data_IF_529523205965
#
_entry.id   IF_529523205965
#
_cell.length_a   1.000
_cell.length_b   1.000
_cell.length_c   1.000
_cell.angle_alpha   90.00
_cell.angle_beta   90.00
_cell.angle_gamma   90.00
#
_symmetry.space_group_name_H-M   'P 1'
#
loop_
_entity.id
_entity.type
_entity.pdbx_description
1 polymer ?
#
# COMPACT_ATOMS: atom_id res chain seq x y z
N UNK A 1 34.94 -3.73 14.48
CA UNK A 1 33.73 -4.29 13.52
C UNK A 1 33.16 -5.51 14.02
N UNK A 2 32.05 -5.15 14.87
CA UNK A 2 31.26 -6.50 15.09
C UNK A 2 29.87 -6.25 15.20
N UNK A 3 29.25 -7.15 13.90
CA UNK A 3 27.96 -7.47 13.38
C UNK A 3 26.68 -6.75 13.94
N UNK A 4 26.08 -5.54 13.67
CA UNK A 4 25.04 -5.53 13.68
C UNK A 4 24.22 -5.84 12.78
N UNK A 5 23.50 -6.90 13.32
CA UNK A 5 22.14 -7.46 13.16
C UNK A 5 20.99 -6.14 13.78
N UNK A 6 20.66 -5.46 13.36
CA UNK A 6 19.81 -4.60 13.66
C UNK A 6 18.34 -4.92 12.83
N UNK A 7 17.55 -6.22 13.77
CA UNK A 7 16.37 -6.67 13.75
C UNK A 7 15.95 -5.67 12.54
N UNK A 8 14.66 -6.10 11.56
CA UNK A 8 14.03 -5.92 10.72
C UNK A 8 12.80 -5.67 11.58
N UNK A 9 11.96 -4.78 11.72
CA UNK A 9 10.63 -4.51 12.69
C UNK A 9 9.91 -3.44 12.56
N UNK A 10 8.55 -4.09 11.98
CA UNK A 10 7.51 -2.89 11.20
C UNK A 10 6.58 -3.54 11.23
N UNK A 11 6.45 -4.60 12.17
CA UNK A 11 5.04 -5.11 13.09
C UNK A 11 5.47 -5.50 14.61
N UNK A 12 6.79 -5.28 14.97
CA UNK A 12 7.63 -6.39 16.31
C UNK A 12 7.26 -5.56 17.04
N UNK A 13 6.77 -4.45 17.71
CA UNK A 13 6.85 -2.83 18.72
C UNK A 13 5.93 -3.24 19.67
N UNK A 14 4.37 -2.65 18.79
CA UNK A 14 3.24 -2.55 18.62
C UNK A 14 2.61 -3.38 20.29
N UNK A 15 3.57 -4.67 20.32
CA UNK A 15 2.12 -4.96 21.89
C UNK A 15 2.85 -5.76 22.65
N UNK A 16 4.34 -4.93 22.78
CA UNK A 16 5.53 -5.38 24.34
C UNK A 16 5.20 -4.86 25.11
N UNK A 17 4.37 -3.22 25.09
CA UNK A 17 4.28 -2.54 26.55
C UNK A 17 3.18 -3.18 27.67
N UNK A 18 3.33 -4.45 27.81
CA UNK A 18 3.33 -4.76 29.65
C UNK A 18 4.33 -5.32 29.97
N UNK A 19 4.45 -4.97 30.87
CA UNK A 19 5.79 -5.76 31.74
C UNK A 19 7.11 -5.27 32.04
N UNK A 20 7.47 -4.24 32.55
CA UNK A 20 8.72 -4.33 33.61
C UNK A 20 10.10 -4.87 33.67
N UNK A 21 11.03 -4.30 32.98
CA UNK A 21 12.22 -4.25 33.70
C UNK A 21 13.33 -5.74 33.98
N UNK A 22 14.22 -5.90 32.99
CA UNK A 22 15.43 -6.00 34.10
C UNK A 22 16.63 -6.81 32.65
N UNK A 23 17.96 -6.23 33.58
CA UNK A 23 19.28 -6.37 32.70
C UNK A 23 19.89 -7.40 33.08
N UNK A 24 20.18 -8.30 31.75
CA UNK A 24 21.88 -9.21 31.82
C UNK A 24 22.70 -9.43 31.04
N UNK A 25 23.91 -9.35 31.53
CA UNK A 25 24.92 -9.95 31.28
C UNK A 25 25.80 -10.82 29.85
N UNK A 26 26.84 -10.08 29.66
CA UNK A 26 27.87 -10.53 28.95
C UNK A 26 28.43 -12.00 28.45
N UNK A 27 28.23 -12.41 26.93
CA UNK A 27 29.10 -13.80 26.76
C UNK A 27 29.97 -13.31 25.51
N UNK A 28 30.97 -14.25 25.29
CA UNK A 28 31.78 -13.80 24.30
C UNK A 28 31.73 -14.68 23.02
N UNK A 29 31.96 -14.86 21.84
CA UNK A 29 31.82 -15.33 21.04
C UNK A 29 32.87 -15.64 20.11
N UNK A 30 33.07 -17.25 20.14
CA UNK A 30 33.89 -18.41 19.62
C UNK A 30 33.75 -18.01 17.84
N UNK A 31 35.01 -18.30 17.32
CA UNK A 31 35.06 -18.34 15.34
C UNK A 31 35.19 -19.49 14.98
N UNK A 32 34.34 -19.70 13.85
CA UNK A 32 34.99 -19.85 12.24
C UNK A 32 34.35 -20.87 11.04
N UNK A 33 34.44 -20.04 10.03
CA UNK A 33 34.62 -20.88 8.69
C UNK A 33 33.39 -20.61 8.10
N UNK A 34 33.50 -20.49 6.74
CA UNK A 34 32.50 -20.64 5.68
C UNK A 34 33.10 -21.45 4.13
N UNK A 35 31.76 -21.81 4.10
CA UNK A 35 31.78 -23.13 2.63
C UNK A 35 30.63 -22.09 2.08
N UNK A 36 31.32 -22.13 0.58
CA UNK A 36 30.68 -21.58 -0.79
C UNK A 36 29.58 -22.70 -1.45
N UNK A 37 28.61 -22.02 -1.71
CA UNK A 37 28.19 -22.76 -2.94
C UNK A 37 27.24 -22.25 -4.07
N UNK A 38 26.94 -22.79 -5.14
CA UNK A 38 27.02 -22.00 -6.62
C UNK A 38 26.33 -20.95 -7.10
N UNK A 39 26.23 -20.44 -7.71
CA UNK A 39 25.59 -19.84 -8.50
C UNK A 39 24.33 -19.89 -9.10
N UNK A 40 23.14 -18.56 -8.45
CA UNK A 40 22.33 -18.67 -9.22
C UNK A 40 21.97 -17.29 -10.59
N UNK A 41 21.70 -17.70 -11.47
CA UNK A 41 22.03 -16.42 -12.25
C UNK A 41 20.95 -15.23 -11.49
N UNK A 42 21.46 -14.24 -10.96
CA UNK A 42 21.65 -12.62 -10.51
C UNK A 42 21.23 -11.80 -11.37
N UNK A 43 19.99 -11.59 -12.15
CA UNK A 43 19.56 -10.54 -13.01
C UNK A 43 20.16 -9.19 -11.91
N UNK A 44 21.45 -8.64 -12.55
CA UNK A 44 22.37 -7.38 -12.38
C UNK A 44 20.96 -6.34 -11.68
N UNK A 45 21.04 -5.76 -10.42
CA UNK A 45 20.38 -5.01 -9.88
C UNK A 45 20.12 -2.88 -10.26
N UNK A 46 20.49 -2.87 -11.47
CA UNK A 46 20.69 -1.38 -12.77
C UNK A 46 18.73 -1.86 -13.24
N UNK A 47 18.21 -2.99 -13.44
CA UNK A 47 17.48 -3.15 -14.60
C UNK A 47 15.81 -2.51 -13.71
N UNK A 48 15.64 -2.83 -12.33
CA UNK A 48 14.74 -2.39 -11.09
C UNK A 48 14.30 -1.02 -10.97
N UNK A 49 14.89 0.13 -11.78
CA UNK A 49 14.32 0.87 -11.37
C UNK A 49 13.83 2.12 -12.57
N UNK A 50 14.40 1.61 -13.66
CA UNK A 50 13.51 2.06 -14.62
C UNK A 50 12.38 1.18 -15.11
N UNK A 51 12.32 0.40 -15.13
CA UNK A 51 11.09 -0.39 -15.83
C UNK A 51 9.85 -0.56 -14.78
N UNK A 52 10.57 -0.52 -13.03
CA UNK A 52 9.34 -0.20 -11.99
C UNK A 52 9.11 1.41 -12.49
N UNK A 53 9.69 2.50 -13.05
CA UNK A 53 9.22 3.73 -12.61
C UNK A 53 8.09 4.02 -14.19
N UNK A 54 8.43 2.87 -15.02
CA UNK A 54 7.49 2.62 -16.18
C UNK A 54 6.39 2.19 -16.11
N UNK A 55 6.51 0.91 -15.41
CA UNK A 55 5.07 0.03 -15.21
C UNK A 55 4.49 0.98 -14.11
N UNK A 56 4.43 2.04 -12.92
CA UNK A 56 4.12 2.48 -12.18
C UNK A 56 3.55 3.82 -12.81
N UNK A 57 4.31 4.38 -14.21
CA UNK A 57 3.33 5.38 -14.55
C UNK A 57 2.45 5.18 -15.81
N UNK A 58 2.74 3.99 -16.03
CA UNK A 58 1.15 3.39 -16.72
C UNK A 58 0.23 3.36 -16.39
N UNK A 59 0.10 2.56 -14.73
CA UNK A 59 -0.98 2.40 -14.09
C UNK A 59 -1.14 3.67 -13.88
N UNK A 60 -0.59 4.83 -12.94
CA UNK A 60 -1.06 5.78 -12.83
C UNK A 60 -1.64 6.75 -13.89
N UNK A 61 -1.45 7.04 -15.22
CA UNK A 61 -1.65 7.69 -16.20
C UNK A 61 -3.01 6.23 -16.65
N UNK A 62 -3.22 5.40 -16.35
CA UNK A 62 -4.00 5.00 -16.62
C UNK A 62 -3.93 3.94 -18.22
N UNK A 63 -3.24 4.16 -18.71
CA UNK A 63 -2.32 3.70 -20.05
C UNK A 63 -2.64 2.15 -20.39
N UNK A 64 -2.00 1.49 -19.29
CA UNK A 64 -2.01 0.02 -19.00
C UNK A 64 -2.91 -0.51 -17.70
N UNK A 65 -3.12 -1.21 -16.98
CA UNK A 65 -3.79 -2.19 -16.34
C UNK A 65 -2.98 -2.73 -15.78
N UNK A 66 -2.70 -3.36 -14.30
CA UNK A 66 -2.24 -4.26 -13.86
C UNK A 66 -1.99 -5.71 -14.27
N UNK A 67 -2.61 -6.29 -15.33
CA UNK A 67 -2.76 -7.35 -16.36
C UNK A 67 -2.18 -7.20 -17.56
N UNK A 68 -1.90 -6.46 -17.93
CA UNK A 68 -0.71 -6.19 -18.81
C UNK A 68 0.69 -5.99 -18.89
N UNK A 69 0.97 -5.27 -17.28
CA UNK A 69 1.75 -5.15 -17.23
C UNK A 69 2.97 -6.47 -17.23
N UNK A 70 2.58 -7.68 -17.11
CA UNK A 70 3.64 -8.97 -17.10
C UNK A 70 4.16 -9.08 -18.00
N UNK A 71 2.91 -9.03 -19.60
CA UNK A 71 3.54 -9.18 -21.01
C UNK A 71 4.24 -8.06 -21.26
N UNK A 72 4.78 -7.35 -20.51
CA UNK A 72 5.64 -6.32 -21.05
C UNK A 72 7.02 -6.14 -20.61
N UNK A 73 8.12 -5.81 -21.83
CA UNK A 73 9.32 -5.39 -21.16
C UNK A 73 9.36 -3.98 -21.28
N UNK A 74 10.39 -3.71 -20.15
CA UNK A 74 10.86 -2.39 -20.70
C UNK A 74 10.72 -1.64 -21.61
N UNK A 75 10.86 -1.61 -22.78
CA UNK A 75 10.79 -1.31 -24.58
C UNK A 75 9.96 -1.20 -24.53
N UNK A 76 8.79 -2.26 -24.44
CA UNK A 76 7.26 -2.22 -24.41
C UNK A 76 6.80 -1.06 -23.88
N UNK A 77 7.23 -1.26 -22.60
CA UNK A 77 6.66 -0.19 -21.62
C UNK A 77 7.08 1.40 -22.22
N UNK A 78 8.09 1.69 -22.33
CA UNK A 78 8.77 2.88 -23.20
C UNK A 78 7.93 3.18 -24.29
N UNK A 79 7.97 2.21 -24.83
CA UNK A 79 7.36 2.76 -26.26
C UNK A 79 6.11 2.95 -26.31
N UNK A 80 5.03 2.12 -25.21
CA UNK A 80 3.87 2.17 -25.06
C UNK A 80 3.65 3.89 -24.84
N UNK A 81 4.66 4.63 -24.28
CA UNK A 81 4.49 6.04 -23.68
C UNK A 81 5.06 7.10 -24.67
N UNK A 82 5.71 6.43 -25.55
CA UNK A 82 5.67 7.41 -26.63
C UNK A 82 4.71 7.21 -27.51
N UNK A 83 3.85 6.16 -27.45
CA UNK A 83 2.75 6.32 -28.64
C UNK A 83 2.03 6.92 -27.82
N UNK A 84 1.27 6.61 -26.67
CA UNK A 84 0.43 7.58 -26.07
C UNK A 84 0.89 9.13 -25.98
N UNK A 85 1.88 9.70 -25.61
CA UNK A 85 1.88 10.86 -25.87
C UNK A 85 1.91 11.15 -26.87
N UNK A 86 2.48 10.54 -28.24
CA UNK A 86 2.38 11.38 -29.59
C UNK A 86 1.03 11.27 -30.00
N UNK A 87 -0.21 10.71 -29.42
CA UNK A 87 -1.41 10.65 -29.64
C UNK A 87 -2.05 11.64 -28.93
N UNK A 88 -1.64 12.16 -28.05
CA UNK A 88 -1.72 12.71 -26.81
C UNK A 88 -1.51 14.69 -27.02
N UNK A 89 -0.44 14.71 -27.70
CA UNK A 89 0.22 16.29 -27.72
C UNK A 89 0.93 16.57 -29.11
N UNK A 90 1.21 17.22 -29.24
CA UNK A 90 1.86 18.16 -30.41
C UNK A 90 3.06 17.10 -30.87
N UNK A 91 3.82 16.28 -29.81
CA UNK A 91 5.34 16.19 -30.43
C UNK A 91 5.30 14.60 -31.28
N UNK A 92 6.06 15.43 -31.74
CA UNK A 92 5.98 13.29 -33.35
C UNK A 92 7.11 12.46 -32.12
N UNK A 93 6.71 11.05 -32.92
CA UNK A 93 7.41 9.94 -32.48
C UNK A 93 8.88 9.94 -32.85
N UNK A 94 9.62 10.52 -33.03
CA UNK A 94 11.18 11.20 -33.57
C UNK A 94 11.69 11.92 -32.36
N UNK A 95 11.00 13.22 -32.31
CA UNK A 95 10.93 13.88 -30.67
C UNK A 95 11.01 12.98 -29.67
N UNK A 96 9.88 12.35 -29.35
CA UNK A 96 9.59 11.40 -28.57
C UNK A 96 10.46 10.58 -27.84
N UNK A 97 10.95 9.84 -29.08
CA UNK A 97 12.23 8.79 -29.02
C UNK A 97 13.33 9.06 -28.33
N UNK A 98 14.02 10.39 -29.00
CA UNK A 98 15.30 11.00 -28.17
C UNK A 98 14.77 11.55 -26.63
N UNK A 99 13.96 11.24 -25.93
CA UNK A 99 13.99 11.56 -24.71
C UNK A 99 14.01 10.87 -23.40
N UNK A 100 14.59 10.82 -23.11
CA UNK A 100 15.36 10.00 -21.77
C UNK A 100 14.11 9.42 -20.73
N UNK A 101 13.89 7.72 -20.30
CA UNK A 101 12.83 7.26 -20.16
C UNK A 101 12.18 8.14 -18.60
N UNK A 102 12.90 8.54 -18.09
CA UNK A 102 12.66 9.35 -16.80
C UNK A 102 11.70 10.77 -17.25
N UNK A 103 12.36 10.73 -18.07
CA UNK A 103 11.56 12.58 -18.38
C UNK A 103 10.27 12.20 -18.68
N UNK A 104 10.26 11.17 -19.85
CA UNK A 104 9.11 10.47 -20.53
C UNK A 104 7.99 10.15 -19.57
N UNK A 105 8.30 9.40 -18.81
CA UNK A 105 7.61 9.40 -17.43
C UNK A 105 7.16 10.59 -16.97
N UNK A 106 7.61 11.48 -16.52
CA UNK A 106 7.55 12.67 -15.67
C UNK A 106 6.25 13.48 -17.06
N UNK A 107 6.85 13.73 -18.20
CA UNK A 107 6.01 14.17 -18.84
C UNK A 107 4.77 13.44 -19.34
N UNK A 108 4.56 12.68 -18.97
CA UNK A 108 3.08 11.44 -19.14
C UNK A 108 2.34 11.91 -17.77
N UNK A 109 2.98 12.07 -16.48
CA UNK A 109 2.35 12.43 -15.72
C UNK A 109 1.60 13.57 -15.41
N UNK A 110 2.93 14.96 -15.99
CA UNK A 110 2.37 16.07 -16.36
C UNK A 110 1.19 16.67 -16.71
N UNK A 111 1.23 15.87 -18.75
CA UNK A 111 -0.01 15.69 -18.84
C UNK A 111 -1.17 14.71 -18.22
N UNK A 112 -1.35 13.98 -17.66
CA UNK A 112 -2.67 13.33 -16.85
C UNK A 112 -2.63 14.22 -15.81
N UNK A 113 -1.87 14.67 -15.02
CA UNK A 113 -2.24 15.78 -13.96
C UNK A 113 -3.13 17.19 -14.41
N UNK A 114 -2.85 17.49 -15.82
CA UNK A 114 -3.62 18.97 -16.15
C UNK A 114 -4.63 18.94 -17.03
N UNK A 115 -5.29 17.53 -17.31
CA UNK A 115 -6.36 16.64 -18.07
C UNK A 115 -7.19 16.72 -16.60
N UNK A 116 -6.60 16.04 -15.66
CA UNK A 116 -7.54 15.32 -14.46
C UNK A 116 -7.68 16.69 -13.72
N UNK A 117 -6.87 17.87 -13.49
CA UNK A 117 -7.40 18.79 -12.94
C UNK A 117 -8.16 19.75 -13.91
N UNK A 118 -8.89 19.85 -14.65
CA UNK A 118 -9.33 20.40 -15.56
C UNK A 118 -8.81 21.73 -16.26
N UNK A 119 -7.60 21.82 -16.26
CA UNK A 119 -6.79 22.96 -16.35
C UNK A 119 -6.61 23.04 -17.95
N UNK A 120 -6.01 21.83 -18.70
CA UNK A 120 -6.70 21.86 -20.40
C UNK A 120 -7.34 20.59 -20.41
N UNK A 121 -8.18 20.79 -21.39
CA UNK A 121 -9.00 19.51 -22.34
C UNK A 121 -7.86 18.72 -22.98
N UNK A 122 -8.73 17.59 -23.06
CA UNK A 122 -7.64 16.33 -23.89
C UNK A 122 -7.70 17.10 -25.20
N UNK A 123 -8.63 18.24 -26.14
CA UNK A 123 -8.45 18.43 -27.22
C UNK A 123 -7.47 19.24 -27.36
N UNK A 124 -7.32 20.26 -26.36
CA UNK A 124 -5.83 21.31 -26.26
C UNK A 124 -4.89 20.43 -26.32
N UNK A 125 -4.97 19.59 -24.99
CA UNK A 125 -3.29 18.99 -24.59
C UNK A 125 -2.70 18.51 -26.34
N UNK A 126 -3.74 18.35 -26.94
CA UNK A 126 -3.67 17.44 -28.45
C UNK A 126 -2.17 18.29 -29.52
N UNK A 127 -2.60 19.96 -29.08
CA UNK A 127 -2.02 21.01 -29.52
C UNK A 127 -0.43 21.78 -29.03
N UNK A 128 -0.47 20.90 -27.46
CA UNK A 128 0.75 21.81 -26.89
C UNK A 128 1.71 20.39 -27.15
N UNK A 129 3.22 21.33 -27.09
CA UNK A 129 4.29 20.51 -26.94
C UNK A 129 4.80 19.88 -25.32
N UNK A 130 5.47 19.22 -25.40
CA UNK A 130 5.76 19.06 -23.78
C UNK A 130 6.25 19.77 -23.10
N UNK A 131 7.29 20.82 -23.69
CA UNK A 131 7.60 22.64 -23.26
C UNK A 131 6.56 22.88 -22.40
N UNK A 132 5.25 23.06 -23.23
CA UNK A 132 4.38 24.12 -23.28
C UNK A 132 3.07 23.72 -22.15
N UNK A 133 3.26 22.22 -21.86
CA UNK A 133 2.78 21.17 -20.89
C UNK A 133 3.38 22.02 -19.44
N UNK A 134 4.54 21.54 -19.61
CA UNK A 134 5.38 21.98 -18.44
C UNK A 134 5.44 23.35 -17.24
N UNK A 135 5.62 24.41 -18.78
CA UNK A 135 5.26 25.63 -18.85
C UNK A 135 3.64 25.76 -18.39
N UNK A 136 2.62 25.40 -18.68
CA UNK A 136 1.08 25.13 -17.88
C UNK A 136 1.29 25.00 -16.38
N UNK A 137 1.61 23.97 -16.22
CA UNK A 137 2.14 23.33 -14.72
C UNK A 137 2.77 24.59 -13.87
N UNK A 138 4.15 24.59 -14.62
CA UNK A 138 4.78 26.07 -13.30
C UNK A 138 3.97 27.37 -13.20
N UNK A 139 3.14 27.43 -14.37
CA UNK A 139 2.01 28.50 -14.13
C UNK A 139 1.28 28.14 -12.55
N UNK A 140 0.61 27.01 -13.23
CA UNK A 140 -0.54 26.77 -12.04
C UNK A 140 -0.23 26.05 -10.76
N UNK A 141 1.28 26.08 -10.57
CA UNK A 141 2.00 25.73 -9.38
C UNK A 141 2.35 27.31 -8.69
N UNK A 142 2.86 28.22 -9.89
CA UNK A 142 2.65 29.53 -8.76
C UNK A 142 1.90 30.29 -8.32
N UNK A 143 0.61 29.75 -8.72
CA UNK A 143 -0.49 30.39 -8.39
C UNK A 143 -1.42 30.26 -7.47
N UNK A 144 -0.94 28.43 -7.35
CA UNK A 144 -1.76 27.79 -6.11
C UNK A 144 -0.77 27.65 -4.73
N UNK A 145 0.78 28.15 -4.99
CA UNK A 145 1.91 27.58 -4.10
C UNK A 145 2.56 29.00 -4.58
N UNK A 146 2.39 29.81 -2.86
CA UNK A 146 2.64 31.00 -2.47
C UNK A 146 3.94 31.20 -2.36
N UNK A 147 4.32 29.92 -1.64
CA UNK A 147 5.86 30.01 -1.79
C UNK A 147 7.14 29.66 -2.82
N UNK A 148 6.54 29.16 -4.01
CA UNK A 148 6.84 28.42 -5.07
C UNK A 148 7.08 30.44 -6.60
N UNK A 149 8.10 31.13 -6.22
CA UNK A 149 8.04 31.38 -7.73
C UNK A 149 8.22 30.96 -9.10
N UNK A 150 7.92 31.72 -10.40
CA UNK A 150 8.19 31.18 -11.50
C UNK A 150 9.62 30.59 -11.75
N UNK A 151 10.66 31.64 -11.19
CA UNK A 151 11.87 31.25 -11.95
C UNK A 151 12.32 29.93 -10.56
N UNK A 152 11.98 30.05 -9.68
CA UNK A 152 11.93 29.05 -8.52
C UNK A 152 11.59 27.48 -9.25
N UNK A 153 10.34 27.45 -9.72
CA UNK A 153 10.01 26.37 -10.30
C UNK A 153 10.82 25.79 -11.27
N UNK A 154 10.88 27.05 -12.41
CA UNK A 154 11.79 26.59 -14.04
C UNK A 154 12.89 25.80 -13.61
N UNK A 155 13.21 25.69 -12.29
CA UNK A 155 15.01 24.91 -11.85
C UNK A 155 14.99 23.67 -11.41
N UNK A 156 13.03 23.51 -11.32
CA UNK A 156 13.03 22.02 -10.64
C UNK A 156 12.55 21.36 -11.95
N UNK A 157 12.81 19.66 -11.88
CA UNK A 157 12.77 18.39 -12.35
C UNK A 157 11.21 18.55 -12.43
N UNK A 158 10.60 17.68 -13.79
CA UNK A 158 8.90 18.36 -13.97
C UNK A 158 8.68 16.86 -13.23
N UNK A 159 9.52 16.01 -12.42
CA UNK A 159 8.72 15.21 -11.49
C UNK A 159 8.48 15.64 -10.23
N UNK A 160 9.09 16.63 -9.92
CA UNK A 160 9.00 17.59 -8.78
C UNK A 160 7.59 18.55 -9.17
N UNK A 161 7.41 19.56 -10.43
CA UNK A 161 6.49 19.97 -10.56
C UNK A 161 5.36 19.13 -10.59
N UNK A 162 5.40 17.68 -10.83
CA UNK A 162 3.93 17.12 -10.74
C UNK A 162 3.78 16.96 -9.56
N UNK A 163 4.96 16.31 -8.56
CA UNK A 163 4.52 16.19 -7.26
C UNK A 163 3.60 17.43 -6.59
N UNK A 164 3.93 18.51 -6.91
CA UNK A 164 3.83 19.97 -6.09
C UNK A 164 2.11 20.36 -6.73
N UNK A 165 2.63 19.86 -8.29
CA UNK A 165 0.69 19.64 -8.53
C UNK A 165 -0.15 18.93 -8.13
N UNK A 166 0.31 17.61 -7.66
CA UNK A 166 -0.40 17.17 -6.78
C UNK A 166 -1.27 17.78 -5.16
N UNK A 167 -0.09 18.10 -5.21
CA UNK A 167 -0.23 18.87 -3.41
C UNK A 167 -1.43 19.79 -2.99
N UNK A 168 -1.67 20.72 -4.34
CA UNK A 168 -2.65 21.56 -3.98
C UNK A 168 -4.16 20.97 -4.98
N UNK A 169 -4.20 19.93 -6.00
CA UNK A 169 -5.11 19.17 -6.34
C UNK A 169 -5.83 18.19 -6.11
N UNK A 170 -5.07 17.46 -4.45
CA UNK A 170 -5.73 16.07 -4.17
C UNK A 170 -6.79 16.70 -3.17
N UNK A 171 -5.88 18.11 -2.26
CA UNK A 171 -6.90 18.53 -1.55
C UNK A 171 -8.28 18.71 -1.47
N UNK A 172 -8.07 19.94 -2.77
CA UNK A 172 -9.01 20.19 -3.89
C UNK A 172 -10.17 19.20 -4.12
N UNK A 173 -9.67 18.86 -5.04
CA UNK A 173 -10.48 17.31 -5.38
C UNK A 173 -11.22 16.58 -4.89
N UNK A 174 -10.88 15.80 -3.77
CA UNK A 174 -11.05 15.65 -2.42
C UNK A 174 -11.82 16.25 -1.13
N UNK A 175 -12.05 17.25 -1.11
CA UNK A 175 -12.38 17.99 0.12
C UNK A 175 -13.47 17.02 1.21
N UNK A 176 -14.69 16.99 0.11
CA UNK A 176 -15.82 16.07 0.78
C UNK A 176 -15.66 15.30 1.17
N UNK A 177 -14.63 14.10 0.31
CA UNK A 177 -14.71 12.79 1.17
C UNK A 177 -13.31 12.93 1.83
N UNK A 178 -12.51 13.47 1.93
CA UNK A 178 -11.26 13.91 3.01
C UNK A 178 -12.16 14.14 4.61
N UNK A 179 -13.16 15.52 3.79
CA UNK A 179 -14.10 15.34 5.12
C UNK A 179 -14.57 14.37 6.08
N UNK A 180 -15.36 13.31 5.24
CA UNK A 180 -15.78 12.65 5.62
C UNK A 180 -15.50 11.56 6.36
N UNK A 181 -13.78 11.00 5.53
CA UNK A 181 -12.96 9.88 6.00
C UNK A 181 -12.45 10.12 7.62
N UNK A 182 -12.33 11.96 7.36
CA UNK A 182 -11.14 12.14 8.75
C UNK A 182 -11.89 12.11 10.02
N UNK A 183 -13.61 12.12 9.99
CA UNK A 183 -14.75 11.95 11.24
C UNK A 183 -14.98 10.66 11.80
N UNK A 184 -13.74 10.45 12.61
CA UNK A 184 -13.91 8.83 13.31
C UNK A 184 -14.53 9.57 14.87
N UNK A 185 -15.36 10.67 14.92
CA UNK A 185 -16.37 11.24 16.43
C UNK A 185 -17.70 10.56 15.86
N UNK A 186 -18.07 10.07 15.54
CA UNK A 186 -19.56 9.50 15.58
C UNK A 186 -19.52 7.72 15.59
N UNK A 187 -19.76 7.91 17.25
CA UNK A 187 -19.92 5.95 17.40
C UNK A 187 -18.83 5.15 17.47
N UNK A 188 -17.35 5.77 17.37
CA UNK A 188 -16.27 4.95 17.16
C UNK A 188 -15.72 3.68 18.14
N UNK A 189 -15.86 2.66 17.57
CA UNK A 189 -14.89 1.53 19.00
C UNK A 189 -13.46 1.34 18.50
N UNK A 190 -13.20 1.44 19.65
CA UNK A 190 -11.55 1.67 19.86
C UNK A 190 -11.51 0.22 20.92
N UNK A 191 -9.79 -0.23 21.03
CA UNK A 191 -9.34 -1.03 21.29
C UNK A 191 -10.82 -2.52 21.14
N UNK A 192 -10.65 -2.66 19.77
CA UNK A 192 -11.99 -3.75 19.56
C UNK A 192 -11.40 -4.83 19.37
N UNK A 193 -12.04 -6.32 20.11
CA UNK A 193 -11.58 -7.30 20.82
C UNK A 193 -12.82 -8.00 20.29
N UNK A 194 -11.91 -9.73 20.12
CA UNK A 194 -13.12 -10.97 19.86
C UNK A 194 -13.51 -11.47 21.13
N UNK A 195 -14.49 -12.34 21.21
CA UNK A 195 -14.85 -13.16 22.25
C UNK A 195 -14.04 -13.65 23.31
N UNK A 196 -12.88 -13.86 22.87
CA UNK A 196 -11.53 -14.04 23.16
C UNK A 196 -11.04 -13.45 24.07
N UNK A 197 -11.02 -12.02 24.16
CA UNK A 197 -10.90 -10.56 24.72
C UNK A 197 -9.50 -10.56 23.99
N UNK A 198 -9.32 -11.02 22.70
CA UNK A 198 -7.84 -10.49 22.12
C UNK A 198 -8.08 -9.69 21.14
N UNK A 199 -7.00 -8.83 21.09
CA UNK A 199 -7.27 -7.46 20.26
C UNK A 199 -7.11 -7.86 18.74
N UNK A 200 -8.15 -6.74 17.99
CA UNK A 200 -8.57 -7.68 16.59
C UNK A 200 -7.20 -6.40 15.30
N UNK A 201 -6.01 -6.46 16.38
CA UNK A 201 -4.65 -5.29 15.48
C UNK A 201 -4.89 -5.97 13.61
N UNK A 202 -4.54 -4.77 13.01
CA UNK A 202 -4.81 -5.28 11.70
C UNK A 202 -5.96 -5.30 10.81
N UNK A 203 -7.25 -5.39 11.91
CA UNK A 203 -8.03 -6.09 11.14
C UNK A 203 -8.48 -5.49 9.96
N UNK A 204 -8.80 -6.55 8.83
CA UNK A 204 -8.88 -6.11 7.33
C UNK A 204 -10.39 -7.03 7.05
N UNK A 205 -11.74 -5.85 6.93
CA UNK A 205 -12.93 -6.34 6.55
C UNK A 205 -13.35 -7.03 5.21
N UNK A 206 -14.13 -7.96 5.27
CA UNK A 206 -15.22 -7.47 3.58
C UNK A 206 -16.33 -8.54 4.44
N UNK A 207 -17.36 -7.97 3.42
CA UNK A 207 -18.57 -7.58 3.70
C UNK A 207 -19.42 -8.94 3.20
N UNK A 208 -20.10 -9.98 3.35
CA UNK A 208 -20.68 -11.49 3.20
C UNK A 208 -22.05 -10.85 2.56
N UNK A 209 -22.40 -11.82 1.65
CA UNK A 209 -24.18 -12.19 0.95
C UNK A 209 -24.94 -12.70 2.55
N UNK A 210 -24.23 -12.99 3.62
CA UNK A 210 -24.93 -13.99 4.48
C UNK A 210 -25.53 -12.99 5.72
N UNK A 211 -26.46 -13.46 6.66
CA UNK A 211 -27.02 -13.31 7.75
C UNK A 211 -27.42 -13.63 8.83
N UNK A 212 -27.55 -13.67 10.18
CA UNK A 212 -27.87 -14.03 10.82
C UNK A 212 -27.49 -15.61 11.13
N UNK A 213 -28.90 -16.81 10.95
CA UNK A 213 -28.55 -18.32 11.18
C UNK A 213 -27.73 -18.29 9.40
N UNK A 214 -28.04 -17.90 8.67
CA UNK A 214 -26.95 -18.26 7.35
C UNK A 214 -25.47 -17.98 7.36
N UNK A 215 -24.79 -17.24 8.53
CA UNK A 215 -23.71 -17.08 8.66
C UNK A 215 -23.62 -15.58 9.18
N UNK A 216 -22.25 -14.77 9.34
CA UNK A 216 -22.03 -13.54 9.68
C UNK A 216 -22.10 -12.51 8.11
N UNK A 217 -22.74 -11.17 8.48
CA UNK A 217 -22.68 -10.10 7.60
C UNK A 217 -21.21 -9.75 7.07
N UNK A 218 -19.91 -9.86 8.31
CA UNK A 218 -18.50 -9.71 8.27
C UNK A 218 -17.44 -10.62 8.54
N UNK A 219 -16.96 -10.43 7.37
CA UNK A 219 -15.54 -11.48 8.23
C UNK A 219 -14.28 -10.70 8.16
N UNK A 220 -13.56 -10.76 9.07
CA UNK A 220 -12.31 -10.20 8.86
C UNK A 220 -11.29 -10.73 9.46
N UNK A 221 -9.94 -10.48 8.95
CA UNK A 221 -8.67 -10.99 8.89
C UNK A 221 -8.09 -10.13 10.20
N UNK A 222 -7.08 -10.58 10.94
CA UNK A 222 -6.46 -9.73 12.26
C UNK A 222 -5.46 -10.69 12.69
N UNK A 223 -4.17 -10.13 13.38
CA UNK A 223 -2.96 -10.94 14.12
C UNK A 223 -3.39 -11.07 15.21
N UNK A 224 -3.56 -12.19 16.07
CA UNK A 224 -3.20 -11.98 17.52
C UNK A 224 -1.51 -12.37 17.96
N UNK A 225 -0.61 -11.43 18.77
CA UNK A 225 0.15 -11.56 19.36
C UNK A 225 0.20 -13.21 20.57
N UNK A 226 1.44 -13.93 19.72
CA UNK A 226 1.51 -15.47 20.24
C UNK A 226 2.48 -14.75 21.52
N UNK A 227 3.21 -15.25 21.36
CA UNK A 227 4.51 -15.26 22.26
C UNK A 227 6.02 -14.99 21.52
N UNK A 228 6.80 -14.22 22.45
CA UNK A 228 7.93 -13.01 22.13
C UNK A 228 7.52 -12.39 20.65
N UNK A 229 8.18 -12.48 19.45
CA UNK A 229 7.92 -11.95 18.54
C UNK A 229 6.81 -12.49 17.37
N UNK A 230 6.14 -13.51 18.05
CA UNK A 230 5.38 -14.00 16.90
C UNK A 230 3.62 -13.54 17.09
N UNK A 231 3.12 -13.80 15.35
CA UNK A 231 1.78 -13.46 15.55
C UNK A 231 1.02 -14.63 14.56
N UNK A 232 -0.14 -14.85 15.23
CA UNK A 232 -1.05 -16.08 14.27
C UNK A 232 -2.23 -15.09 13.27
N UNK A 233 -1.97 -15.56 12.49
CA UNK A 233 -3.57 -14.88 11.88
C UNK A 233 -4.76 -15.63 12.08
N UNK A 234 -5.72 -14.68 12.09
CA UNK A 234 -6.71 -15.46 12.80
C UNK A 234 -8.50 -14.85 11.70
N UNK A 235 -9.30 -15.40 11.29
CA UNK A 235 -10.15 -15.20 10.76
C UNK A 235 -11.43 -14.77 11.73
N UNK A 236 -12.22 -13.23 11.92
CA UNK A 236 -13.15 -13.08 12.83
C UNK A 236 -14.04 -13.02 12.22
N UNK A 237 -15.72 -13.15 12.94
CA UNK A 237 -16.73 -12.97 12.34
C UNK A 237 -17.86 -11.75 12.92
N UNK A 238 -18.33 -10.64 12.21
CA UNK A 238 -19.40 -9.86 13.05
C UNK A 238 -20.73 -9.66 12.39
N UNK A 239 -21.85 -9.36 12.66
CA UNK A 239 -23.10 -8.79 12.18
C UNK A 239 -23.68 -7.37 12.85
N UNK A 240 -22.21 -6.79 13.44
CA UNK A 240 -22.59 -5.02 13.32
C UNK A 240 -21.24 -4.44 13.53
N UNK A 241 -20.03 -4.90 13.16
CA UNK A 241 -18.82 -4.22 13.15
C UNK A 241 -18.39 -4.04 15.12
N UNK A 242 -19.26 -4.44 15.69
CA UNK A 242 -18.86 -4.32 17.23
C UNK A 242 -18.52 -5.06 17.96
N UNK A 243 -19.46 -6.36 17.74
CA UNK A 243 -19.39 -7.82 18.62
C UNK A 243 -18.42 -8.60 17.62
N UNK A 244 -17.59 -9.06 17.72
CA UNK A 244 -16.52 -10.06 16.69
C UNK A 244 -16.68 -11.70 17.62
N UNK A 245 -16.69 -12.62 16.91
CA UNK A 245 -16.66 -13.90 17.19
C UNK A 245 -15.29 -14.24 16.63
N UNK A 246 -13.95 -14.79 17.57
CA UNK A 246 -13.02 -15.99 16.55
C UNK A 246 -13.90 -16.81 15.93
N UNK A 247 -13.60 -17.44 14.58
CA UNK A 247 -13.83 -18.01 13.84
C UNK A 247 -12.83 -19.28 13.53
N UNK A 248 -11.87 -18.89 13.15
CA UNK A 248 -10.65 -19.97 12.91
C UNK A 248 -9.34 -19.32 12.74
N UNK A 249 -8.65 -19.95 13.15
CA UNK A 249 -6.92 -19.70 13.22
C UNK A 249 -6.64 -19.78 11.29
N UNK A 250 -6.07 -18.74 10.67
CA UNK A 250 -5.70 -19.03 9.18
C UNK A 250 -4.79 -19.75 8.99
N UNK A 251 -3.65 -19.11 10.05
CA UNK A 251 -1.88 -19.68 9.92
C UNK A 251 -1.07 -19.39 11.34
N UNK A 252 -0.55 -19.92 11.88
CA UNK A 252 0.59 -19.74 12.76
C UNK A 252 1.75 -18.71 11.92
N UNK A 253 2.66 -17.88 13.06
CA UNK A 253 3.59 -17.09 12.65
C UNK A 253 3.69 -16.51 11.31
N UNK A 254 1.98 -15.41 11.38
CA UNK A 254 1.16 -14.96 10.00
C UNK A 254 0.65 -13.76 10.67
N UNK A 255 0.85 -13.15 9.73
CA UNK A 255 0.47 -11.49 10.52
C UNK A 255 -0.26 -10.46 9.16
N UNK A 256 -0.74 -8.98 9.67
CA UNK A 256 -0.84 -8.28 8.10
C UNK A 256 -2.11 -9.03 6.68
N UNK A 257 -2.86 -10.10 7.52
CA UNK A 257 -3.28 -10.51 6.28
C UNK A 257 -4.88 -9.20 5.43
N UNK A 258 -4.57 -9.23 4.21
CA UNK A 258 -6.13 -9.01 3.34
C UNK A 258 -6.53 -10.31 2.75
N UNK A 259 -8.52 -9.55 2.74
CA UNK A 259 -9.30 -10.29 2.78
C UNK A 259 -9.97 -9.57 1.46
N UNK A 260 -10.92 -10.71 0.46
CA UNK A 260 -11.59 -10.02 -0.30
C UNK A 260 -12.43 -11.70 -0.84
N UNK A 261 -13.77 -11.18 -1.29
CA UNK A 261 -14.74 -11.80 -1.73
C UNK A 261 -14.09 -12.32 -3.51
N UNK A 262 -14.19 -13.25 -4.02
CA UNK A 262 -13.64 -13.17 -5.51
C UNK A 262 -14.71 -14.82 -6.18
N UNK A 263 -15.23 -14.11 -7.32
CA UNK A 263 -15.87 -15.55 -7.95
C UNK A 263 -16.94 -15.91 -6.50
N UNK A 264 -17.38 -17.10 -6.61
CA UNK A 264 -18.02 -17.86 -5.26
C UNK A 264 -16.99 -17.68 -3.85
N UNK A 265 -15.64 -17.39 -4.13
CA UNK A 265 -15.01 -18.09 -3.05
C UNK A 265 -14.24 -16.80 -2.28
N UNK A 266 -13.46 -16.71 -1.94
CA UNK A 266 -12.87 -15.97 -0.86
C UNK A 266 -11.25 -15.92 -1.21
N UNK A 267 -10.20 -14.90 -1.15
CA UNK A 267 -8.94 -14.61 -1.50
C UNK A 267 -8.72 -13.84 -0.24
N UNK A 268 -7.48 -14.85 0.32
CA UNK A 268 -6.48 -14.37 1.71
C UNK A 268 -5.20 -14.09 1.39
N UNK A 269 -4.61 -13.10 1.58
CA UNK A 269 -3.03 -12.55 1.26
C UNK A 269 -2.44 -12.36 2.68
N UNK A 270 -1.21 -12.83 2.96
CA UNK A 270 -0.86 -12.28 4.50
C UNK A 270 0.64 -12.49 4.09
N UNK A 271 0.98 -12.19 5.61
CA UNK A 271 2.43 -12.59 5.66
C UNK A 271 2.72 -13.17 6.52
N UNK A 272 3.94 -14.29 5.89
CA UNK A 272 3.71 -15.54 6.85
C UNK A 272 5.93 -14.93 7.06
N UNK A 273 5.87 -15.26 8.29
CA UNK A 273 6.98 -15.50 9.18
C UNK A 273 7.44 -16.46 9.63
N UNK A 274 7.25 -17.57 9.02
CA UNK A 274 7.96 -19.09 9.49
C UNK A 274 9.57 -18.92 10.40
N UNK A 275 10.27 -18.19 9.27
CA UNK A 275 11.56 -17.87 10.35
C UNK A 275 11.77 -16.59 10.32
N UNK A 276 11.89 -15.95 11.61
CA UNK A 276 11.73 -14.43 11.80
C UNK A 276 12.39 -13.39 11.31
N UNK A 277 11.77 -12.72 10.36
CA UNK A 277 12.28 -11.60 10.04
C UNK A 277 12.70 -12.08 8.45
N UNK A 278 11.93 -13.23 8.05
CA UNK A 278 12.23 -13.49 6.77
C UNK A 278 10.84 -13.71 6.09
N UNK A 279 10.06 -12.62 6.10
CA UNK A 279 8.84 -12.17 5.70
C UNK A 279 8.38 -12.51 4.04
N UNK A 280 7.03 -13.58 3.71
CA UNK A 280 7.20 -13.96 2.77
C UNK A 280 5.70 -13.69 2.60
N UNK A 281 5.03 -13.04 1.13
CA UNK A 281 4.07 -13.28 1.05
C UNK A 281 3.40 -14.36 0.69
N UNK A 282 1.73 -14.75 1.60
CA UNK A 282 1.60 -16.06 1.16
C UNK A 282 -0.23 -15.86 0.99
N UNK A 283 -0.52 -17.04 0.19
CA UNK A 283 -1.90 -16.40 -0.73
C UNK A 283 -2.66 -17.87 -0.67
N UNK A 284 -3.57 -17.69 0.03
CA UNK A 284 -4.86 -18.43 0.14
C UNK A 284 -6.56 -18.64 -0.56
N UNK A 285 -6.77 -19.42 -1.64
CA UNK A 285 -8.34 -19.04 -1.82
C UNK A 285 -9.02 -20.39 -1.06
N UNK A 286 -10.48 -20.36 -0.95
CA UNK A 286 -11.57 -20.99 -0.59
C UNK A 286 -12.42 -20.96 -1.39
N UNK A 287 -13.13 -21.53 -1.85
CA UNK A 287 -13.86 -21.97 -3.06
C UNK A 287 -15.56 -21.39 -2.10
N UNK A 288 -15.89 -21.41 -1.39
CA UNK A 288 -17.04 -21.04 -0.30
C UNK A 288 -16.61 -20.11 0.80
N UNK A 289 -17.82 -19.72 1.52
CA UNK A 289 -17.64 -18.84 2.76
C UNK A 289 -17.62 -20.27 3.69
N UNK A 290 -17.70 -20.93 3.42
CA UNK A 290 -18.27 -22.83 4.33
C UNK A 290 -16.89 -23.21 4.21
N UNK A 291 -15.87 -22.64 3.41
CA UNK A 291 -14.47 -23.33 3.21
C UNK A 291 -13.77 -22.49 4.07
N UNK A 292 -14.10 -21.60 3.59
CA UNK A 292 -12.98 -20.25 4.49
C UNK A 292 -13.21 -20.26 5.99
N UNK A 293 -14.65 -20.87 6.66
CA UNK A 293 -15.03 -20.52 8.12
C UNK A 293 -14.53 -21.58 8.76
N UNK A 294 -13.93 -23.00 7.85
CA UNK A 294 -13.16 -23.94 8.59
C UNK A 294 -11.68 -24.40 8.20
N UNK A 295 -11.27 -23.07 7.37
CA UNK A 295 -10.42 -22.92 6.70
C UNK A 295 -9.60 -24.16 6.05
N UNK A 296 -10.59 -24.59 5.02
CA UNK A 296 -10.40 -25.36 4.00
C UNK A 296 -9.88 -24.63 2.94
N UNK A 297 -8.83 -24.47 2.68
CA UNK A 297 -8.36 -23.63 0.99
C UNK A 297 -8.45 -24.81 -0.09
N UNK A 298 -8.85 -24.28 -1.42
CA UNK A 298 -8.74 -24.81 -2.32
C UNK A 298 -6.93 -24.74 -3.13
N UNK A 299 -6.97 -23.63 -2.65
CA UNK A 299 -5.12 -23.27 -3.60
C UNK A 299 -4.61 -22.47 -2.55
N UNK A 300 -3.05 -22.77 -2.29
CA UNK A 300 -2.49 -22.16 -1.14
C UNK A 300 -1.01 -21.99 -2.06
N UNK A 301 -0.23 -20.36 -2.21
CA UNK A 301 0.68 -20.62 -2.93
C UNK A 301 1.30 -19.29 -1.96
N UNK A 302 3.02 -19.71 -1.48
CA UNK A 302 3.67 -18.65 -1.43
C UNK A 302 4.78 -18.19 -2.76
N UNK A 303 4.70 -16.67 -2.31
CA UNK A 303 5.03 -16.44 -3.80
C UNK A 303 6.67 -15.88 -3.72
N UNK A 304 7.23 -16.03 -4.65
CA UNK A 304 8.97 -15.30 -4.53
C UNK A 304 9.30 -14.28 -4.58
N UNK A 305 10.20 -14.28 -3.43
CA UNK A 305 10.34 -12.68 -3.43
C UNK A 305 11.61 -12.61 -4.76
N UNK A 306 10.91 -11.04 -5.18
CA UNK A 306 11.75 -10.36 -6.15
C UNK A 306 12.53 -8.83 -6.03
N UNK A 307 11.87 -8.45 -5.13
CA UNK A 307 12.03 -7.00 -4.60
C UNK A 307 13.08 -6.67 -3.26
N UNK A 308 14.01 -6.08 -3.17
CA UNK A 308 14.40 -5.77 -2.22
C UNK A 308 15.87 -6.67 -2.03
N UNK A 309 16.83 -6.07 -1.03
CA UNK A 309 18.21 -6.70 -1.05
C UNK A 309 18.06 -7.75 0.28
N UNK A 310 17.29 -7.90 0.88
CA UNK A 310 17.35 -8.74 2.22
C UNK A 310 16.24 -9.68 2.12
N UNK A 311 15.41 -9.82 0.64
CA UNK A 311 14.42 -10.75 0.58
C UNK A 311 13.61 -10.92 1.79
N UNK A 312 12.73 -9.44 1.84
CA UNK A 312 11.69 -9.28 2.86
C UNK A 312 10.28 -8.36 2.46
N UNK A 313 8.96 -9.59 2.08
CA UNK A 313 8.41 -8.88 1.60
C UNK A 313 7.15 -8.85 2.19
N UNK A 314 6.06 -8.02 2.29
CA UNK A 314 5.20 -8.46 3.48
C UNK A 314 3.60 -7.35 3.81
N UNK A 315 3.17 -7.66 4.00
CA UNK A 315 1.57 -6.46 4.26
C UNK A 315 1.36 -6.39 3.36
N UNK A 316 1.21 -7.68 2.57
CA UNK A 316 0.11 -7.01 1.08
C UNK A 316 -1.24 -6.89 1.55
N UNK A 317 -1.59 -6.31 -0.15
CA UNK A 317 -3.28 -5.98 -0.07
C UNK A 317 -3.51 -6.01 -1.98
N UNK A 318 -4.66 -6.49 -1.64
CA UNK A 318 -5.34 -7.07 -3.13
C UNK A 318 -5.92 -6.22 -3.48
N UNK A 319 -5.33 -5.60 -4.71
CA UNK A 319 -5.55 -4.12 -5.67
C UNK A 319 -6.08 -4.41 -6.60
N UNK A 320 -6.34 -5.90 -7.47
CA UNK A 320 -7.50 -5.75 -8.64
C UNK A 320 -7.07 -7.47 -8.69
N UNK A 321 -7.97 -8.09 -9.61
CA UNK A 321 -8.41 -9.24 -9.24
C UNK A 321 -9.20 -9.12 -11.09
N UNK A 322 -9.02 -10.75 -11.70
CA UNK A 322 -9.51 -10.41 -13.27
C UNK A 322 -9.78 -12.21 -12.84
N UNK A 323 -11.01 -12.78 -13.85
CA UNK A 323 -11.57 -14.16 -13.80
C UNK A 323 -11.91 -14.36 -12.39
N UNK A 324 -12.18 -15.93 -12.34
CA UNK A 324 -13.04 -16.06 -10.95
C UNK A 324 -12.46 -17.18 -9.85
N UNK A 325 -11.26 -17.40 -10.08
CA UNK A 325 -10.45 -18.14 -9.04
C UNK A 325 -9.11 -18.12 -9.49
N UNK A 326 -7.84 -18.10 -8.50
CA UNK A 326 -6.30 -18.51 -8.44
C UNK A 326 -5.79 -19.14 -10.29
N UNK A 327 -6.59 -19.83 -10.38
CA UNK A 327 -6.34 -21.01 -11.59
C UNK A 327 -6.63 -20.14 -13.16
N UNK A 328 -7.96 -19.24 -12.72
CA UNK A 328 -8.16 -18.58 -14.40
C UNK A 328 -8.45 -17.44 -14.09
N UNK A 329 -6.94 -16.60 -13.74
CA UNK A 329 -7.60 -15.13 -13.53
C UNK A 329 -5.94 -14.73 -12.62
N UNK A 330 -6.08 -13.31 -12.61
CA UNK A 330 -4.84 -12.52 -12.36
C UNK A 330 -5.29 -12.02 -10.51
N UNK A 331 -4.33 -12.24 -10.17
CA UNK A 331 -3.94 -11.43 -8.54
C UNK A 331 -3.44 -9.91 -8.87
N UNK A 332 -3.72 -8.68 -8.55
CA UNK A 332 -3.01 -7.45 -8.46
C UNK A 332 -2.50 -7.29 -7.16
N UNK A 333 -1.21 -7.14 -6.41
CA UNK A 333 -1.30 -7.24 -5.25
C UNK A 333 -0.09 -6.07 -4.43
N UNK A 334 -0.54 -5.21 -3.97
CA UNK A 334 0.42 -4.09 -3.24
C UNK A 334 1.10 -5.04 -2.19
N UNK A 335 2.60 -4.75 -1.42
CA UNK A 335 2.84 -4.40 -0.57
C UNK A 335 4.24 -3.84 -0.10
N UNK A 336 4.49 -4.17 1.14
CA UNK A 336 5.87 -3.62 1.43
C UNK A 336 6.99 -4.24 0.82
N UNK A 337 8.07 -4.06 0.84
CA UNK A 337 10.14 -4.31 0.85
C UNK A 337 10.61 -3.75 1.46
N UNK A 338 11.63 -4.34 2.60
CA UNK A 338 12.94 -3.69 3.30
C UNK A 338 13.55 -3.07 2.01
N UNK A 339 14.12 -2.23 2.63
CA UNK A 339 15.28 -1.60 1.56
C UNK A 339 16.26 -0.41 3.10
N UNK A 340 16.70 0.26 2.51
CA UNK A 340 17.65 0.88 3.74
C UNK A 340 17.74 2.29 2.67
N UNK A 341 17.38 3.66 3.54
CA UNK A 341 18.12 4.99 3.25
C UNK A 341 18.94 4.94 4.09
N UNK A 342 19.87 5.88 3.78
CA UNK A 342 20.80 6.03 4.59
C UNK A 342 21.29 5.56 5.74
N UNK A 343 21.57 4.56 5.51
CA UNK A 343 21.59 2.84 6.53
C UNK A 343 20.68 2.85 7.80
N UNK A 344 19.47 3.59 7.49
CA UNK A 344 17.93 3.20 8.17
C UNK A 344 17.64 2.39 7.54
N UNK A 345 17.35 1.40 7.99
CA UNK A 345 15.75 0.55 7.65
C UNK A 345 14.82 1.02 7.53
N UNK A 346 13.90 1.25 6.29
CA UNK A 346 12.60 0.79 6.33
C UNK A 346 11.63 0.54 5.20
N UNK A 347 10.82 0.58 5.31
CA UNK A 347 9.66 -0.23 4.36
C UNK A 347 9.52 0.33 3.05
N UNK A 348 9.27 -0.09 1.95
CA UNK A 348 9.72 0.63 0.64
C UNK A 348 8.24 -0.18 -0.07
N UNK A 349 7.40 0.09 -1.36
CA UNK A 349 6.25 0.03 -1.65
C UNK A 349 6.54 -0.57 -3.30
N UNK A 350 5.67 -1.86 -3.04
CA UNK A 350 6.21 -2.46 -4.42
C UNK A 350 4.40 -3.06 -4.71
N UNK A 351 4.67 -3.81 -5.94
CA UNK A 351 3.41 -4.21 -6.21
C UNK A 351 3.62 -5.23 -7.30
N UNK A 352 2.86 -6.30 -7.06
CA UNK A 352 3.19 -7.38 -8.28
C UNK A 352 1.90 -7.76 -8.87
N UNK A 353 2.20 -8.76 -9.68
CA UNK A 353 0.69 -9.89 -10.16
C UNK A 353 0.91 -11.07 -10.52
N UNK A 354 -0.05 -11.84 -10.38
CA UNK A 354 0.77 -13.57 -9.81
C UNK A 354 -0.37 -13.54 -11.20
N UNK A 355 -0.22 -14.34 -11.92
CA UNK A 355 -1.02 -14.81 -13.41
C UNK A 355 -1.30 -16.25 -13.27
N UNK A 356 -2.85 -16.75 -13.47
CA UNK A 356 -3.33 -18.03 -13.46
C UNK A 356 -2.54 -19.04 -12.65
N UNK A 357 -2.08 -18.38 -11.34
CA UNK A 357 -1.85 -19.24 -10.05
C UNK A 357 -0.44 -19.82 -10.22
N UNK A 358 0.58 -19.29 -11.17
CA UNK A 358 1.71 -19.72 -11.73
C UNK A 358 3.04 -18.57 -11.82
N UNK A 359 2.57 -17.47 -12.57
CA UNK A 359 3.67 -16.83 -12.97
C UNK A 359 3.65 -15.27 -12.04
N UNK A 360 4.40 -15.09 -11.15
CA UNK A 360 4.80 -13.98 -10.81
C UNK A 360 5.75 -12.52 -11.12
N UNK A 361 5.29 -11.90 -11.03
CA UNK A 361 6.05 -10.55 -11.55
C UNK A 361 5.86 -9.52 -10.45
N UNK A 362 6.71 -8.42 -10.41
CA UNK A 362 6.45 -7.44 -9.38
C UNK A 362 7.69 -6.61 -10.04
N UNK A 363 7.62 -5.08 -9.28
CA UNK A 363 8.08 -3.82 -9.53
C UNK A 363 7.77 -3.05 -8.35
N UNK A 364 8.94 -2.05 -8.04
CA UNK A 364 8.99 -0.70 -7.18
C UNK A 364 7.94 -0.32 -7.52
N UNK A 365 6.83 0.45 -6.46
CA UNK A 365 5.98 1.22 -6.46
C UNK A 365 6.90 2.62 -6.67
N UNK A 366 7.28 3.23 -7.54
CA UNK A 366 9.14 3.91 -7.75
C UNK A 366 8.18 5.58 -7.25
N UNK A 367 6.71 5.53 -8.23
CA UNK A 367 5.80 6.90 -8.25
C UNK A 367 5.70 7.14 -6.77
N UNK A 368 4.75 6.75 -6.09
CA UNK A 368 4.52 6.40 -4.79
C UNK A 368 5.54 6.34 -3.90
N UNK A 369 6.39 5.90 -3.98
CA UNK A 369 8.01 5.79 -2.89
C UNK A 369 8.18 6.98 -3.06
N UNK A 370 8.56 7.94 -4.62
CA UNK A 370 9.27 9.09 -4.41
C UNK A 370 7.93 9.89 -3.93
N UNK A 371 7.11 10.34 -4.11
CA UNK A 371 5.97 11.58 -3.92
C UNK A 371 6.25 11.40 -2.10
N UNK A 372 5.86 9.79 -1.84
CA UNK A 372 5.84 9.78 0.29
C UNK A 372 7.35 10.62 0.56
N UNK A 373 8.46 10.10 -0.16
CA UNK A 373 9.62 10.75 0.45
C UNK A 373 9.53 12.10 0.34
N UNK A 374 9.18 12.98 -1.04
CA UNK A 374 9.13 14.29 -0.63
C UNK A 374 7.94 14.94 -0.08
N UNK A 375 7.39 14.21 0.54
CA UNK A 375 6.39 14.93 1.35
C UNK A 375 7.18 14.77 2.79
N UNK A 376 8.06 14.79 3.14
CA UNK A 376 9.16 14.23 4.66
C UNK A 376 8.68 13.10 5.11
N UNK A 377 8.11 11.92 4.62
CA UNK A 377 7.63 10.43 5.15
C UNK A 377 9.34 9.95 5.15
N UNK A 378 10.11 9.87 5.96
CA UNK A 378 11.15 9.20 5.95
C UNK A 378 11.42 7.87 6.84
N UNK A 379 10.38 7.77 7.50
CA UNK A 379 9.66 5.87 8.44
C UNK A 379 9.84 5.34 7.45
N UNK A 380 8.64 4.22 8.00
CA UNK A 380 8.31 2.88 7.35
C UNK A 380 7.02 3.63 6.19
N UNK A 381 6.72 2.78 5.50
CA UNK A 381 5.64 2.96 4.45
C UNK A 381 4.98 1.82 4.23
N UNK A 382 3.78 1.18 5.15
CA UNK A 382 3.57 -0.17 4.66
C UNK A 382 2.80 -1.08 4.67
N UNK A 383 1.49 -0.63 4.71
CA UNK A 383 -0.18 -0.76 4.89
C UNK A 383 -0.75 0.04 4.40
N UNK A 384 -1.59 -0.75 3.24
CA UNK A 384 -2.37 0.51 2.16
C UNK A 384 -3.84 -0.44 2.25
N UNK A 385 -4.70 -0.25 1.43
CA UNK A 385 -6.06 -0.54 1.44
C UNK A 385 -6.82 0.25 0.16
N UNK A 386 -7.14 -0.47 -1.15
CA UNK A 386 -7.78 0.54 -2.31
C UNK A 386 -9.18 0.15 -1.95
N UNK A 387 -10.16 1.50 -2.39
CA UNK A 387 -11.26 1.63 -2.47
C UNK A 387 -11.99 1.93 -4.24
N UNK A 388 -13.39 1.94 -4.36
CA UNK A 388 -13.63 2.74 -5.15
C UNK A 388 -14.71 3.65 -5.01
N UNK A 389 -14.61 4.90 -5.27
CA UNK A 389 -15.30 6.54 -4.88
C UNK A 389 -15.45 6.99 -6.31
N UNK A 390 -16.49 7.16 -6.55
CA UNK A 390 -17.20 8.22 -7.99
C UNK A 390 -16.67 7.60 -9.25
N UNK A 391 -16.60 6.38 -9.05
CA UNK A 391 -15.54 5.18 -10.80
C UNK A 391 -13.95 5.99 -10.58
N UNK A 392 -13.61 6.65 -9.48
CA UNK A 392 -12.14 6.31 -9.27
C UNK A 392 -11.41 5.53 -8.00
N UNK A 393 -10.44 4.52 -8.42
CA UNK A 393 -9.46 3.66 -7.47
C UNK A 393 -8.49 4.69 -6.56
N UNK A 394 -9.13 4.96 -5.33
CA UNK A 394 -8.42 5.83 -4.52
C UNK A 394 -7.99 4.71 -3.31
N UNK A 395 -6.99 5.42 -3.00
CA UNK A 395 -6.31 4.51 -1.52
C UNK A 395 -6.03 4.67 -0.18
N UNK A 396 -6.26 4.12 1.23
CA UNK A 396 -5.80 4.20 2.21
C UNK A 396 -4.41 4.12 2.21
N UNK A 397 -3.63 4.89 2.93
CA UNK A 397 -1.94 4.88 2.68
C UNK A 397 -1.18 4.95 3.77
N UNK A 398 -0.70 4.31 4.82
CA UNK A 398 -0.10 4.40 6.00
C UNK A 398 1.41 4.99 5.59
N UNK A 399 2.18 5.90 6.21
CA UNK A 399 3.68 6.62 6.05
C UNK A 399 3.56 7.09 7.33
N UNK A 400 5.00 6.94 7.60
CA UNK A 400 5.72 7.17 8.57
C UNK A 400 6.53 8.46 8.68
N UNK A 401 6.57 9.57 9.46
CA UNK A 401 7.19 10.40 9.11
C UNK A 401 8.75 10.32 9.96
N UNK A 402 9.17 9.70 10.80
CA UNK A 402 10.66 9.08 11.19
C UNK A 402 10.38 7.67 11.69
N UNK A 403 11.65 7.00 11.30
CA UNK A 403 11.75 5.73 11.67
C UNK A 403 11.45 5.21 13.22
N UNK A 404 11.39 4.41 13.68
CA UNK A 404 11.17 4.08 15.19
C UNK A 404 10.64 5.10 16.07
N UNK A 405 9.56 5.73 15.30
CA UNK A 405 8.75 6.99 15.84
C UNK A 405 7.25 6.77 15.67
N UNK A 406 6.75 6.06 17.10
CA UNK A 406 5.21 5.76 16.69
C UNK A 406 4.38 6.16 17.05
N UNK A 407 4.39 7.61 17.41
CA UNK A 407 3.35 8.94 17.13
C UNK A 407 3.48 9.82 15.79
N UNK A 408 4.08 9.29 15.04
CA UNK A 408 4.42 9.66 13.45
C UNK A 408 4.11 8.99 12.57
N UNK A 409 2.70 7.98 12.62
CA UNK A 409 2.22 7.32 12.09
C UNK A 409 1.26 8.00 11.29
N UNK A 410 0.89 8.01 9.97
CA UNK A 410 0.10 9.01 9.02
C UNK A 410 -1.33 7.72 8.19
N UNK A 411 -2.18 8.42 8.18
CA UNK A 411 -3.08 7.62 7.33
C UNK A 411 -2.98 8.88 5.85
N UNK A 412 -2.97 8.93 5.04
CA UNK A 412 -3.19 9.58 3.35
C UNK A 412 -3.83 8.43 2.46
N UNK A 413 -4.67 9.70 1.94
CA UNK A 413 -5.66 9.50 0.67
C UNK A 413 -4.62 9.66 -1.02
N UNK A 414 -4.57 8.28 -1.14
CA UNK A 414 -3.76 8.43 -2.51
C UNK A 414 -4.69 8.40 -3.28
N UNK A 415 -4.60 8.63 -4.95
CA UNK A 415 -4.65 8.77 -6.20
C UNK A 415 -3.53 8.21 -7.19
N UNK A 416 -3.46 7.35 -7.13
CA UNK A 416 -2.52 6.56 -7.89
C UNK A 416 -1.18 6.72 -7.40
N UNK A 417 -0.02 7.28 -7.42
CA UNK A 417 0.81 7.57 -6.48
C UNK A 417 1.24 8.48 -5.72
N UNK A 418 -0.17 9.48 -6.08
CA UNK A 418 0.40 10.87 -5.62
C UNK A 418 -0.64 10.93 -4.03
N UNK A 419 -0.11 11.40 -3.16
CA UNK A 419 -0.61 11.69 -1.71
C UNK A 419 -1.58 12.92 -1.04
N UNK A 420 -2.11 12.86 -0.15
CA UNK A 420 -2.81 13.99 0.80
C UNK A 420 -3.15 13.26 2.10
N UNK A 421 -3.04 14.48 2.98
CA UNK A 421 -3.08 13.88 4.48
C UNK A 421 -4.61 13.42 4.40
N UNK A 422 -4.87 12.34 5.34
CA UNK A 422 -6.28 12.51 6.06
C UNK A 422 -5.91 12.84 7.41
N UNK A 423 -6.70 13.88 8.24
CA UNK A 423 -6.32 14.51 9.00
C UNK A 423 -7.34 13.78 9.82
N UNK A 424 -7.67 12.63 10.35
CA UNK A 424 -8.55 11.76 11.11
C UNK A 424 -8.65 12.91 12.93
N UNK A 425 -9.82 12.77 13.10
CA UNK A 425 -10.74 13.34 14.13
C UNK A 425 -11.00 12.10 15.35
N UNK A 426 -10.50 12.53 16.27
CA UNK A 426 -11.35 11.21 17.33
C UNK A 426 -11.88 12.10 18.87
N UNK A 427 -12.59 11.38 19.08
CA UNK A 427 -12.74 12.44 20.74
C UNK A 427 -12.22 13.11 21.47
N UNK A 428 -10.45 12.37 21.38
CA UNK A 428 -9.68 12.77 22.77
C UNK A 428 -8.66 13.09 21.53
N UNK A 429 -8.57 13.45 20.38
CA UNK A 429 -7.55 13.95 19.47
C UNK A 429 -6.34 13.11 19.38
N UNK A 430 -6.71 11.77 19.08
CA UNK A 430 -5.58 10.92 18.65
C UNK A 430 -5.04 11.30 17.50
N UNK A 431 -3.67 11.03 17.85
CA UNK A 431 -2.79 11.86 16.78
C UNK A 431 -1.33 10.75 15.91
N UNK A 432 -2.01 9.33 15.87
CA UNK A 432 -0.84 8.44 15.06
C UNK A 432 -1.60 7.11 14.62
N UNK A 433 -1.91 6.80 13.93
CA UNK A 433 -2.63 6.20 13.13
C UNK A 433 -2.41 4.99 12.16
N UNK A 434 -1.92 3.60 12.09
CA UNK A 434 -1.33 2.85 11.16
C UNK A 434 -2.18 1.61 10.49
N UNK A 435 -1.45 1.22 9.83
CA UNK A 435 -2.27 0.28 8.85
C UNK A 435 -4.20 0.40 8.66
N UNK A 436 -4.27 1.66 7.89
CA UNK A 436 -5.31 1.30 7.46
C UNK A 436 -6.21 0.55 6.77
N UNK A 437 -7.33 0.39 7.08
CA UNK A 437 -8.19 -0.39 6.06
C UNK A 437 -9.57 0.38 5.68
N UNK A 438 -10.08 0.30 4.14
CA UNK A 438 -11.56 0.40 4.00
C UNK A 438 -12.19 -0.40 3.38
N UNK A 439 -13.52 -0.39 4.04
CA UNK A 439 -14.31 -1.59 3.08
C UNK A 439 -15.94 -1.06 3.00
N UNK A 440 -16.00 -1.20 1.57
CA UNK A 440 -17.70 -0.89 1.23
C UNK A 440 -18.68 -1.89 1.79
N UNK A 441 -19.41 -1.40 2.76
CA UNK A 441 -20.21 -2.17 2.94
C UNK A 441 -21.66 -2.43 2.14
N UNK A 442 -22.53 -1.46 1.97
CA UNK A 442 -23.31 -1.54 1.60
C UNK A 442 -23.89 -0.05 1.02
N UNK A 443 -24.64 0.37 -0.05
CA UNK A 443 -25.20 1.51 -0.49
C UNK A 443 -23.78 2.77 -0.96
N UNK A 444 -23.70 3.35 0.07
CA UNK A 444 -22.52 4.86 0.47
C UNK A 444 -21.93 4.40 1.42
N UNK A 445 -22.32 3.07 2.07
CA UNK A 445 -21.64 2.78 3.90
C UNK A 445 -20.57 2.38 3.32
N UNK A 446 -19.10 2.71 4.21
CA UNK A 446 -17.90 2.02 4.45
C UNK A 446 -17.15 2.10 5.92
N UNK A 447 -17.07 1.13 6.02
CA UNK A 447 -16.07 1.31 7.29
C UNK A 447 -14.81 1.29 7.26
N UNK A 448 -13.95 1.63 8.36
CA UNK A 448 -12.60 2.38 8.50
C UNK A 448 -12.11 1.57 9.33
N UNK A 449 -10.91 0.91 9.23
CA UNK A 449 -10.27 0.39 10.38
C UNK A 449 -8.87 1.13 10.46
N UNK A 450 -8.59 1.41 11.42
CA UNK A 450 -6.80 1.70 11.88
C UNK A 450 -6.39 1.14 12.98
N UNK A 451 -4.87 0.63 13.49
CA UNK A 451 -4.15 0.52 14.39
C UNK A 451 -3.99 1.67 14.94
N UNK A 452 -4.06 2.07 16.37
CA UNK A 452 -3.71 3.33 16.95
C UNK A 452 -2.59 2.68 18.22
N UNK A 453 -1.74 3.35 17.41
CA UNK A 453 -0.16 2.67 18.63
C UNK A 453 -0.31 3.72 19.90
N UNK A 454 0.40 2.87 20.59
CA UNK A 454 0.55 3.82 21.94
C UNK A 454 0.85 5.78 22.88
N UNK A 455 2.14 5.26 21.66
CA UNK A 455 2.58 6.75 21.16
C UNK A 455 1.79 7.78 20.32
N UNK A 456 1.06 8.58 20.71
CA UNK A 456 0.26 10.04 20.26
C UNK A 456 -0.83 9.35 21.09
N UNK A 457 -1.48 8.65 21.66
CA UNK A 457 -3.18 8.33 22.04
C UNK A 457 -3.23 7.70 23.26
N UNK A 458 -4.00 8.34 23.65
CA UNK A 458 -4.51 8.16 25.19
C UNK A 458 -5.00 6.51 25.27
N UNK A 459 -4.65 5.98 26.57
CA UNK A 459 -5.09 4.40 26.47
C UNK A 459 -6.16 4.25 26.38
N UNK A 460 -7.61 5.17 25.96
CA UNK A 460 -8.86 4.72 25.40
C UNK A 460 -9.28 5.19 24.19
N UNK A 461 -7.68 5.18 23.42
CA UNK A 461 -7.83 5.62 22.44
C UNK A 461 -6.84 4.49 21.17
N UNK A 462 -6.19 3.34 22.16
CA UNK A 462 -5.69 2.87 21.46
C UNK A 462 -6.10 1.22 20.97
N UNK A 463 -4.84 0.68 20.09
CA UNK A 463 -5.43 -0.91 19.39
C UNK A 463 -6.38 -0.64 18.20
N UNK A 464 -7.28 -1.56 17.94
CA UNK A 464 -7.95 -1.11 16.59
C UNK A 464 -9.21 -0.66 17.00
N UNK A 465 -8.97 0.53 15.95
CA UNK A 465 -10.29 1.77 15.92
C UNK A 465 -11.00 0.80 14.92
N UNK A 466 -12.25 0.98 14.77
CA UNK A 466 -13.20 0.92 13.81
C UNK A 466 -14.15 1.62 13.74
N UNK A 467 -15.28 2.47 12.56
CA UNK A 467 -16.11 3.52 12.40
C UNK A 467 -16.41 3.47 10.78
N UNK A 468 -17.52 4.37 11.16
CA UNK A 468 -18.53 3.75 10.01
C UNK A 468 -18.30 5.53 9.41
N UNK A 469 -18.15 5.32 7.78
CA UNK A 469 -18.37 6.73 7.07
C UNK A 469 -19.52 6.46 5.96
N UNK A 470 -20.38 7.43 5.82
CA UNK A 470 -21.46 7.45 4.54
C UNK A 470 -20.62 7.97 3.48
N UNK A 471 -20.14 7.73 2.30
CA UNK A 471 -19.17 8.14 1.25
C UNK A 471 -20.02 9.15 0.08
#
# INVERSE_FOLDING_TARGET
MKYLYTRVICALLACGALFGCHKRSNIQPQKEHPQALASSNVRTTASISQQSMLAATLLNTQWRTYFELPQMSTDDMANTMIVELNKRTANDIASLTNINQQQLAAYALAYDLLRKAGIRSAQTLKEMSLPDIVNTLIVENSLRLEEYSVPALQQMPVQKLVQLGYSWYLPQAHAPLLAKLANATQDPLFAAKDSANRGLDVLKIVATERNGMNGFKYLGTYHVHTNGDNFNLVLGASNDLKNWVKVVQIDVNAHQGDIVKWGNGYLITYEEDKQQGANNIRLRYYDSYEELVVNRFSFDKKLERQIGKNNVEGTPDIRALSGTSPLNGSIALGFHYYDQIQGVPVDKLAFGVLTNGSQWNSWQDAIANYNLREMDFRGNIGSRKSFQYQGQTLTLQEAQKAYNSWDTWNVMLGEGGFYTRVNIQTPLNATSFANPSITHLSGNEYVITCFMPSEGNLPSERGTLIYEVNL
#
